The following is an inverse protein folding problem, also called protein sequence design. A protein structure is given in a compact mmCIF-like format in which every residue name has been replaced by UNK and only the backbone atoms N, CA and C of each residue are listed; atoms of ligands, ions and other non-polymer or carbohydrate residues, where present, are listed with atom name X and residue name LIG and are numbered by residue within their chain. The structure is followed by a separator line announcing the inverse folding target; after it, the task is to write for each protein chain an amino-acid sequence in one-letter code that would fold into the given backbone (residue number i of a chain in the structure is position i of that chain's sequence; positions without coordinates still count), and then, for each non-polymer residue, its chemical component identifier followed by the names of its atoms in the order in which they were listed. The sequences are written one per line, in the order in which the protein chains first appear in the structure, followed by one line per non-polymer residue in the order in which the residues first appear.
data_IF_222512394282
#
_entry.id   IF_222512394282
#
_cell.length_a   1.000
_cell.length_b   1.000
_cell.length_c   1.000
_cell.angle_alpha   90.00
_cell.angle_beta   90.00
_cell.angle_gamma   90.00
#
_symmetry.space_group_name_H-M   'P 1'
#
loop_
_entity.id
_entity.type
_entity.pdbx_description
1 polymer ?
#
# COMPACT_ATOMS: atom_id res chain seq x y z
N UNK A 1 2.09 -8.65 -27.58
CA UNK A 1 1.66 -9.69 -26.15
C UNK A 1 2.56 -9.55 -25.09
N UNK A 2 3.60 -8.43 -24.89
CA UNK A 2 2.34 -7.39 -24.22
C UNK A 2 2.03 -7.94 -22.49
N UNK A 3 2.80 -8.39 -21.98
CA UNK A 3 2.54 -8.86 -20.69
C UNK A 3 3.24 -7.77 -19.97
N UNK A 4 3.25 -6.21 -20.41
CA UNK A 4 3.21 -4.84 -19.58
C UNK A 4 2.35 -4.06 -18.78
N UNK A 5 1.25 -5.48 -18.01
CA UNK A 5 0.97 -4.87 -16.88
C UNK A 5 1.22 -4.56 -15.77
N UNK A 6 2.54 -3.80 -16.06
CA UNK A 6 2.73 -3.02 -14.86
C UNK A 6 1.50 -2.19 -14.24
N UNK A 7 0.91 -2.68 -13.33
CA UNK A 7 -0.14 -2.04 -11.86
C UNK A 7 0.89 -0.71 -11.53
N UNK A 8 1.31 0.19 -12.67
CA UNK A 8 1.72 2.09 -11.80
C UNK A 8 1.38 2.40 -10.43
N UNK A 9 0.50 1.77 -9.96
CA UNK A 9 -0.07 2.22 -8.64
C UNK A 9 -0.25 1.26 -7.65
N UNK A 10 1.06 0.68 -7.08
CA UNK A 10 1.49 0.04 -6.00
C UNK A 10 1.67 0.68 -4.91
N UNK A 11 0.87 1.10 -3.24
CA UNK A 11 1.22 1.92 -2.56
C UNK A 11 1.33 0.95 -0.86
N UNK A 12 2.47 1.34 -0.23
CA UNK A 12 2.66 0.62 1.05
C UNK A 12 2.26 1.96 1.96
N UNK A 13 1.60 1.07 3.09
CA UNK A 13 1.35 1.43 4.10
C UNK A 13 1.91 1.22 5.49
N UNK A 14 2.33 1.79 7.05
CA UNK A 14 2.77 1.74 8.01
C UNK A 14 1.48 1.50 8.97
N UNK A 15 1.29 1.14 9.72
CA UNK A 15 0.84 1.69 10.67
C UNK A 15 1.24 1.09 12.21
N UNK A 16 1.29 1.81 13.21
CA UNK A 16 1.28 1.28 14.57
C UNK A 16 -0.01 0.37 14.95
N UNK A 17 0.38 -1.01 15.74
CA UNK A 17 -0.37 -2.05 16.12
C UNK A 17 -1.62 -1.90 16.79
N UNK A 18 -1.89 -0.22 17.10
CA UNK A 18 -3.03 0.18 17.74
C UNK A 18 -3.80 0.76 16.74
N UNK A 19 -3.60 1.10 15.28
CA UNK A 19 -4.33 1.77 14.69
C UNK A 19 -4.87 0.72 13.91
N UNK A 20 -5.62 0.20 14.36
CA UNK A 20 -6.76 -0.49 13.47
C UNK A 20 -7.94 0.09 12.37
N UNK A 21 -8.07 1.23 13.40
CA UNK A 21 -9.46 1.99 12.60
C UNK A 21 -8.82 2.80 11.46
N UNK A 22 -7.27 2.90 11.27
CA UNK A 22 -6.89 4.00 10.35
C UNK A 22 -6.69 2.73 8.70
N UNK A 23 -6.69 1.44 9.65
CA UNK A 23 -6.75 0.57 8.15
C UNK A 23 -7.70 0.47 7.65
N UNK A 24 -8.78 0.17 8.40
CA UNK A 24 -10.04 0.04 7.72
C UNK A 24 -10.14 0.84 7.34
N UNK A 25 -10.06 2.41 7.39
CA UNK A 25 -10.82 3.53 6.72
C UNK A 25 -9.75 3.66 5.65
N UNK A 26 -8.77 3.40 5.68
CA UNK A 26 -7.30 3.38 4.44
C UNK A 26 -7.70 2.47 3.27
N UNK A 27 -8.31 0.83 3.96
CA UNK A 27 -8.92 0.25 2.89
C UNK A 27 -9.96 0.86 1.74
N UNK A 28 -10.85 1.21 3.11
CA UNK A 28 -12.30 1.27 2.30
C UNK A 28 -11.47 2.64 1.07
N UNK A 29 -11.00 3.45 1.20
CA UNK A 29 -10.86 4.93 0.39
C UNK A 29 -10.37 4.18 -0.67
N UNK A 30 -9.51 2.89 -0.51
CA UNK A 30 -8.72 2.27 -1.93
C UNK A 30 -9.83 2.06 -2.40
N UNK A 31 -10.55 1.37 -2.12
CA UNK A 31 -11.46 0.39 -2.47
C UNK A 31 -12.66 1.24 -2.95
N UNK A 32 -12.92 2.61 -2.68
CA UNK A 32 -13.69 3.28 -3.62
C UNK A 32 -13.65 4.01 -4.94
N UNK A 33 -12.07 4.31 -4.32
CA UNK A 33 -10.88 4.75 -5.45
C UNK A 33 -11.29 3.56 -6.36
N UNK A 34 -10.50 2.62 -6.42
CA UNK A 34 -10.42 1.37 -7.40
C UNK A 34 -12.36 0.99 -7.94
N UNK A 35 -13.04 1.33 -7.70
CA UNK A 35 -14.42 1.56 -7.96
C UNK A 35 -15.04 2.83 -8.71
N UNK A 36 -14.20 4.03 -8.45
CA UNK A 36 -14.15 5.25 -9.75
C UNK A 36 -13.68 5.33 -10.60
N UNK A 37 -14.33 4.51 -11.58
CA UNK A 37 -13.94 4.77 -13.31
C UNK A 37 -13.61 5.90 -13.81
N UNK A 38 -13.79 7.17 -13.55
CA UNK A 38 -13.77 8.39 -13.58
C UNK A 38 -12.17 8.94 -13.12
N UNK A 39 -11.67 8.11 -12.10
CA UNK A 39 -10.14 8.05 -11.25
C UNK A 39 -9.23 7.51 -12.09
N UNK A 40 -9.40 5.96 -11.71
CA UNK A 40 -8.81 4.89 -12.81
C UNK A 40 -9.55 4.44 -13.91
N UNK A 41 -9.55 5.00 -14.71
CA UNK A 41 -10.09 3.97 -15.97
C UNK A 41 -9.86 2.68 -16.16
N UNK A 42 -8.51 2.68 -15.74
CA UNK A 42 -7.48 0.88 -16.22
C UNK A 42 -6.24 0.24 -15.72
N UNK A 43 -6.77 1.04 -14.24
CA UNK A 43 -5.61 0.58 -13.38
C UNK A 43 -5.98 0.67 -12.20
N UNK A 44 -5.95 -0.67 -11.28
CA UNK A 44 -6.10 -0.81 -9.65
C UNK A 44 -5.16 -0.24 -8.89
N UNK A 45 -4.82 0.08 -7.65
CA UNK A 45 -4.50 0.41 -6.39
C UNK A 45 -4.33 -0.81 -6.12
N UNK A 46 -3.05 -1.28 -5.78
CA UNK A 46 -2.57 -2.52 -4.96
C UNK A 46 -2.22 -1.79 -4.13
N UNK A 47 -2.01 -2.37 -2.81
CA UNK A 47 -1.73 -2.04 -1.43
C UNK A 47 -1.24 -2.98 -0.31
N UNK A 48 -0.02 -3.07 -0.54
CA UNK A 48 0.66 -3.70 0.97
C UNK A 48 0.87 -2.98 2.57
N UNK A 49 0.27 -3.32 3.49
CA UNK A 49 0.29 -2.83 4.66
C UNK A 49 1.14 -3.86 5.60
N UNK A 50 1.70 -2.97 6.40
CA UNK A 50 2.65 -3.66 7.87
C UNK A 50 2.27 -2.57 9.26
N UNK A 51 2.06 -3.81 10.29
CA UNK A 51 1.97 -3.27 11.69
C UNK A 51 3.02 -3.09 12.28
N UNK A 52 3.40 -2.39 12.78
CA UNK A 52 4.86 -2.25 13.73
C UNK A 52 4.49 -1.52 15.04
N UNK A 53 5.44 -1.84 16.00
CA UNK A 53 5.13 -1.07 17.26
C UNK A 53 5.38 -0.02 17.07
N UNK A 54 4.82 0.90 17.38
CA UNK A 54 5.26 2.57 17.24
C UNK A 54 6.38 3.53 18.35
N UNK A 55 6.68 2.16 19.20
CA UNK A 55 8.03 2.32 20.16
C UNK A 55 8.97 1.94 19.82
N UNK A 56 9.03 1.35 18.18
CA UNK A 56 10.18 0.51 17.93
C UNK A 56 10.64 1.20 16.65
N UNK A 57 11.64 2.30 16.67
CA UNK A 57 11.81 2.85 15.37
C UNK A 57 12.65 2.04 14.29
N UNK A 58 13.03 0.84 14.64
CA UNK A 58 13.87 0.37 14.01
C UNK A 58 12.99 -0.84 13.09
N UNK A 59 12.45 -1.33 13.79
CA UNK A 59 11.04 -2.09 13.39
C UNK A 59 10.16 -1.57 11.50
N UNK A 60 9.86 -0.21 12.38
CA UNK A 60 9.12 1.01 11.76
C UNK A 60 10.44 1.16 9.97
N UNK A 61 11.63 1.48 10.53
CA UNK A 61 12.61 1.39 9.30
C UNK A 61 12.78 0.52 8.17
N UNK A 62 12.44 -0.74 8.95
CA UNK A 62 13.18 -2.10 8.23
C UNK A 62 12.14 -2.65 7.62
N UNK A 63 10.89 -2.58 8.03
CA UNK A 63 9.35 -2.60 7.21
C UNK A 63 8.98 -1.65 5.83
N UNK A 64 9.71 -0.76 6.60
CA UNK A 64 9.37 0.39 5.07
C UNK A 64 10.31 0.25 4.30
N UNK A 65 11.50 -0.18 4.32
CA UNK A 65 12.95 -0.96 3.41
C UNK A 65 11.87 -1.86 2.92
N UNK A 66 11.10 -2.54 3.43
CA UNK A 66 11.22 -4.01 2.37
C UNK A 66 9.65 -3.61 1.71
N UNK A 67 9.22 -2.76 2.08
CA UNK A 67 8.07 -2.30 1.44
C UNK A 67 8.26 -1.22 0.30
N UNK A 68 9.43 -0.41 0.40
CA UNK A 68 10.01 0.30 -0.62
C UNK A 68 11.12 -0.93 -1.66
N UNK A 69 11.73 -1.75 -1.34
CA UNK A 69 12.28 -2.34 -1.95
C UNK A 69 11.74 -3.41 -2.75
N UNK A 70 10.50 -3.56 -2.61
CA UNK A 70 9.78 -4.74 -3.49
C UNK A 70 9.16 -4.21 -4.76
N UNK A 71 9.53 -2.34 -4.72
CA UNK A 71 9.44 -1.83 -5.97
C UNK A 71 10.42 -1.26 -6.49
N UNK A 72 11.75 -1.35 -6.19
CA UNK A 72 12.96 -0.77 -6.79
C UNK A 72 13.33 -1.93 -7.67
N UNK A 73 12.73 -3.49 -8.00
CA UNK A 73 13.52 -4.37 -8.56
C UNK A 73 12.37 -5.20 -9.91
N UNK A 74 11.05 -3.86 -9.91
CA UNK A 74 9.99 -4.58 -10.66
C UNK A 74 10.37 -4.01 -11.83
#
# INVERSE_FOLDING_TARGET
HFLLFLSSLSIGAIFDESARKDDEVFRLAVADLNLNNEILETEKITISVEFVDGNNPFQAVQEGRVITRQYRWQ
#
